data_IF_114080211873
#
_entry.id   IF_114080211873
#
_cell.length_a   1.000
_cell.length_b   1.000
_cell.length_c   1.000
_cell.angle_alpha   90.00
_cell.angle_beta   90.00
_cell.angle_gamma   90.00
#
_symmetry.space_group_name_H-M   'P 1'
#
loop_
_entity.id
_entity.type
_entity.pdbx_description
1 polymer ?
#
# COMPACT_ATOMS: atom_id res chain seq x y z
N UNK A 1 -1.38 18.62 17.34
CA UNK A 1 -0.40 19.55 16.49
C UNK A 1 -0.77 19.09 14.96
N UNK A 2 -0.95 19.70 14.05
CA UNK A 2 -1.09 19.78 12.49
C UNK A 2 -0.05 18.82 12.09
N UNK A 3 -0.30 17.72 11.61
CA UNK A 3 0.66 16.87 10.92
C UNK A 3 1.39 17.62 9.63
N UNK A 4 2.13 18.20 9.83
CA UNK A 4 3.20 18.87 8.42
C UNK A 4 3.71 17.76 7.66
N UNK A 5 3.38 16.88 6.40
CA UNK A 5 3.61 15.78 5.43
C UNK A 5 4.15 16.36 4.29
N UNK A 6 4.95 17.45 4.77
CA UNK A 6 6.17 17.96 4.03
C UNK A 6 7.79 17.48 4.19
N UNK A 7 7.53 16.52 3.86
CA UNK A 7 9.38 15.74 3.22
C UNK A 7 10.35 16.87 3.45
N UNK A 8 11.40 16.83 3.80
CA UNK A 8 12.78 18.38 3.45
C UNK A 8 13.53 17.56 2.18
N UNK A 9 13.48 16.04 2.52
CA UNK A 9 13.71 15.16 1.10
C UNK A 9 13.02 14.29 0.70
N UNK A 10 12.72 13.92 -0.37
CA UNK A 10 11.62 12.85 -0.69
C UNK A 10 12.71 11.71 -1.06
N UNK A 11 12.04 10.76 -0.56
CA UNK A 11 12.63 9.20 -1.09
C UNK A 11 12.82 9.23 -2.57
N UNK A 12 11.71 9.57 -3.22
CA UNK A 12 11.79 9.62 -5.04
C UNK A 12 12.51 10.46 -5.33
N UNK A 13 13.50 11.42 -4.92
CA UNK A 13 14.36 12.36 -5.27
C UNK A 13 15.95 11.62 -5.43
N UNK A 14 15.86 10.06 -4.86
CA UNK A 14 16.96 9.33 -4.70
C UNK A 14 16.69 8.01 -5.01
N UNK A 15 15.63 8.17 -5.71
CA UNK A 15 15.29 6.55 -6.51
C UNK A 15 16.03 5.80 -7.70
N UNK A 16 16.92 6.70 -8.09
CA UNK A 16 17.97 6.13 -9.37
C UNK A 16 16.53 6.85 -10.55
N UNK A 17 15.64 6.96 -10.35
CA UNK A 17 15.24 7.74 -11.62
C UNK A 17 15.38 8.57 -11.72
N UNK A 18 16.13 9.72 -13.15
CA UNK A 18 16.68 10.96 -12.69
C UNK A 18 15.47 11.75 -13.23
N UNK A 19 14.54 11.27 -13.77
CA UNK A 19 13.06 12.55 -13.92
C UNK A 19 12.72 13.15 -12.47
N UNK A 20 12.63 11.79 -12.09
CA UNK A 20 12.16 12.02 -10.42
C UNK A 20 12.90 13.04 -9.14
N UNK A 21 14.24 12.88 -9.68
CA UNK A 21 15.15 13.33 -9.04
C UNK A 21 15.13 14.87 -9.26
N UNK A 22 14.96 15.21 -10.90
CA UNK A 22 14.49 16.67 -11.00
C UNK A 22 13.43 16.95 -10.65
N UNK A 23 12.63 16.40 -10.03
CA UNK A 23 11.51 17.12 -9.60
C UNK A 23 11.18 17.55 -8.14
N UNK A 24 12.32 17.03 -7.56
CA UNK A 24 12.03 17.38 -5.77
C UNK A 24 10.85 17.01 -5.59
N UNK A 25 10.06 18.33 -4.29
CA UNK A 25 8.72 18.06 -4.17
C UNK A 25 7.42 17.63 -5.15
N UNK A 26 7.88 17.54 -6.27
CA UNK A 26 7.02 17.16 -7.63
C UNK A 26 7.31 16.03 -8.07
N UNK A 27 8.13 14.80 -7.04
CA UNK A 27 8.26 13.90 -8.43
C UNK A 27 6.56 12.71 -8.00
N UNK A 28 6.24 12.97 -7.17
CA UNK A 28 4.54 12.25 -7.31
C UNK A 28 3.66 12.84 -8.15
N UNK A 29 3.37 13.82 -8.44
CA UNK A 29 2.55 14.83 -9.51
C UNK A 29 3.12 14.29 -10.96
N UNK A 30 4.63 13.82 -11.07
CA UNK A 30 5.13 13.19 -12.45
C UNK A 30 4.49 11.82 -12.65
N UNK A 31 4.63 11.05 -11.59
CA UNK A 31 4.17 9.76 -11.24
C UNK A 31 2.54 10.04 -11.91
N UNK A 32 1.54 10.94 -11.46
CA UNK A 32 0.32 11.09 -11.75
C UNK A 32 -0.03 11.52 -12.83
N UNK A 33 0.64 12.00 -13.48
CA UNK A 33 0.80 12.95 -15.08
C UNK A 33 1.11 11.62 -16.01
N UNK A 34 2.44 10.85 -15.23
CA UNK A 34 2.64 9.68 -16.33
C UNK A 34 1.34 8.85 -16.31
N UNK A 35 0.95 8.37 -15.58
CA UNK A 35 -0.24 7.85 -15.20
C UNK A 35 -1.74 7.96 -16.23
N UNK A 36 -2.02 9.32 -16.40
CA UNK A 36 -2.91 10.25 -16.89
C UNK A 36 -2.96 9.82 -18.16
N UNK A 37 -1.33 10.25 -18.86
CA UNK A 37 -1.17 9.74 -20.19
C UNK A 37 -0.93 8.34 -20.95
N UNK A 38 -1.27 7.27 -19.69
CA UNK A 38 -1.25 5.97 -19.93
C UNK A 38 -2.90 5.46 -19.71
N UNK A 39 -3.24 6.98 -20.05
CA UNK A 39 -5.02 6.30 -19.96
C UNK A 39 -5.58 5.45 -18.50
N UNK A 40 -4.86 6.17 -17.53
CA UNK A 40 -5.48 5.69 -16.41
C UNK A 40 -6.64 7.23 -16.15
N UNK A 41 -7.69 7.02 -15.54
CA UNK A 41 -8.79 8.29 -14.92
C UNK A 41 -7.90 8.93 -13.78
N UNK A 42 -8.28 10.21 -13.54
CA UNK A 42 -7.43 11.20 -12.39
C UNK A 42 -7.56 10.68 -10.96
N UNK A 43 -8.61 9.44 -10.80
CA UNK A 43 -8.90 8.84 -9.41
C UNK A 43 -7.46 7.66 -9.70
N UNK A 44 -8.01 6.98 -10.62
CA UNK A 44 -7.01 5.64 -10.40
C UNK A 44 -5.11 6.12 -10.95
N UNK A 45 -4.83 6.96 -11.34
CA UNK A 45 -3.86 7.81 -11.60
C UNK A 45 -3.23 8.47 -10.19
N UNK A 46 -4.10 8.98 -9.45
CA UNK A 46 -3.44 8.95 -7.86
C UNK A 46 -2.88 7.88 -7.09
N UNK A 47 -4.29 6.84 -7.21
CA UNK A 47 -4.17 5.23 -6.31
C UNK A 47 -2.76 5.12 -6.53
N UNK A 48 -2.96 4.04 -7.94
CA UNK A 48 -1.61 3.96 -8.24
C UNK A 48 -0.23 4.65 -8.51
N UNK A 49 -0.11 6.27 -8.54
CA UNK A 49 0.91 6.48 -8.19
C UNK A 49 1.51 6.94 -6.40
N UNK A 50 0.14 6.75 -5.43
CA UNK A 50 0.83 6.34 -4.08
C UNK A 50 1.57 4.68 -4.09
N UNK A 51 0.85 3.64 -4.77
CA UNK A 51 1.23 2.58 -4.78
C UNK A 51 2.94 2.63 -5.67
N UNK A 52 3.24 3.59 -6.71
CA UNK A 52 4.41 3.72 -6.96
C UNK A 52 5.65 4.17 -6.19
N UNK A 53 4.72 5.32 -5.36
CA UNK A 53 5.27 6.13 -3.88
C UNK A 53 5.93 4.94 -2.84
N UNK A 54 5.09 3.97 -2.69
CA UNK A 54 4.93 2.46 -1.78
C UNK A 54 6.55 1.98 -2.37
N UNK A 55 6.47 1.74 -3.73
CA UNK A 55 7.23 0.50 -3.96
C UNK A 55 8.91 1.91 -3.96
N UNK A 56 9.01 2.84 -3.84
CA UNK A 56 10.09 3.51 -3.79
C UNK A 56 10.66 4.25 -2.70
N UNK A 57 9.84 3.91 -1.48
CA UNK A 57 9.96 3.88 -0.48
C UNK A 57 8.98 6.09 0.19
N UNK A 58 8.82 6.48 -0.99
CA UNK A 58 8.18 7.52 -1.13
C UNK A 58 6.51 7.82 0.45
N UNK A 59 6.61 7.43 1.61
CA UNK A 59 5.47 7.09 2.36
C UNK A 59 4.80 8.10 2.33
N UNK A 60 5.17 9.68 2.68
CA UNK A 60 4.41 10.55 2.93
C UNK A 60 3.80 11.22 1.58
N UNK A 61 4.42 10.64 0.61
CA UNK A 61 3.69 11.19 -0.88
C UNK A 61 2.40 10.18 -1.12
N UNK A 62 2.33 8.75 -0.73
CA UNK A 62 1.93 8.32 -1.04
C UNK A 62 0.41 8.32 -0.15
N UNK A 63 1.06 8.79 1.15
CA UNK A 63 -0.17 9.32 2.25
C UNK A 63 -1.23 10.39 1.61
N UNK A 64 -0.33 11.00 1.15
CA UNK A 64 -0.98 12.52 0.86
C UNK A 64 -2.04 12.39 -0.76
N UNK A 65 -1.09 11.30 -1.64
CA UNK A 65 -2.14 11.05 -2.77
C UNK A 65 -3.61 10.52 -2.39
N UNK A 66 -3.62 9.23 -1.38
CA UNK A 66 -4.61 8.79 -1.08
C UNK A 66 -5.82 9.21 -0.12
N UNK A 67 -4.79 10.54 0.61
CA UNK A 67 -5.93 11.00 1.97
C UNK A 67 -6.80 11.47 1.63
N UNK A 68 -7.42 12.82 0.06
CA UNK A 68 -8.05 12.85 -0.33
C UNK A 68 -9.60 11.94 -0.47
N UNK A 69 -8.94 10.48 -1.32
CA UNK A 69 -10.06 10.06 -1.28
C UNK A 69 -10.49 9.34 -0.32
N UNK A 70 -10.33 9.32 1.11
CA UNK A 70 -10.72 8.33 2.19
C UNK A 70 -10.92 9.30 3.30
N UNK A 71 -10.33 10.30 3.46
CA UNK A 71 -11.01 11.36 4.44
C UNK A 71 -11.49 12.46 4.29
N UNK A 72 -13.23 12.57 4.93
CA UNK A 72 -13.96 13.97 4.61
C UNK A 72 -13.75 14.72 4.64
N UNK A 73 -12.83 15.24 4.60
CA UNK A 73 -11.92 16.54 5.79
C UNK A 73 -10.54 16.97 5.05
N UNK A 74 -10.76 18.60 4.56
CA UNK A 74 -9.73 19.10 4.28
C UNK A 74 -8.55 18.54 4.85
N UNK A 75 -7.43 18.47 4.26
CA UNK A 75 -5.97 18.61 4.73
C UNK A 75 -5.03 19.51 4.37
N UNK A 76 -4.15 19.86 5.01
CA UNK A 76 -3.15 20.27 4.27
C UNK A 76 -1.77 20.33 3.20
N UNK A 77 -1.78 18.72 3.83
CA UNK A 77 -1.16 18.04 2.76
C UNK A 77 -1.66 17.65 1.81
N UNK A 78 -2.63 16.88 1.68
CA UNK A 78 -3.70 16.31 0.83
C UNK A 78 -4.69 16.77 0.17
N UNK A 79 -5.04 18.23 0.59
CA UNK A 79 -5.86 18.85 0.19
C UNK A 79 -7.10 18.75 0.23
N UNK A 80 -7.90 19.38 -0.23
CA UNK A 80 -9.56 19.11 -0.46
C UNK A 80 -10.18 17.44 -0.35
N UNK A 81 -11.05 17.36 0.31
CA UNK A 81 -11.63 15.63 -0.14
C UNK A 81 -12.48 15.31 -1.46
N UNK A 82 -12.28 14.27 -2.04
CA UNK A 82 -12.96 13.69 -3.17
C UNK A 82 -14.18 12.88 -3.01
N UNK A 83 -14.84 13.73 -2.64
CA UNK A 83 -16.13 12.91 -2.58
C UNK A 83 -16.60 12.06 -4.06
N UNK A 84 -17.30 10.67 -3.50
CA UNK A 84 -17.51 9.61 -4.42
C UNK A 84 -16.23 9.08 -4.96
N UNK A 85 -14.98 9.05 -4.68
CA UNK A 85 -14.05 8.99 -5.30
C UNK A 85 -14.09 6.92 -6.12
N UNK A 86 -13.66 6.95 -6.67
CA UNK A 86 -13.87 5.30 -7.62
C UNK A 86 -13.23 4.46 -7.16
N UNK A 87 -12.22 4.93 -6.22
CA UNK A 87 -10.69 4.12 -6.07
C UNK A 87 -11.20 4.21 -4.17
N UNK A 88 -11.74 4.39 -3.35
CA UNK A 88 -11.99 4.49 -2.52
C UNK A 88 -11.36 3.55 -1.48
N UNK A 89 -11.62 2.34 -1.94
CA UNK A 89 -10.99 0.85 -1.37
C UNK A 89 -9.29 0.56 -1.39
N UNK A 90 -9.08 0.51 -3.09
CA UNK A 90 -8.17 0.88 -3.29
C UNK A 90 -7.01 1.90 -2.39
N UNK A 91 -7.78 3.24 -2.30
CA UNK A 91 -6.67 4.19 -2.05
C UNK A 91 -6.80 4.02 -0.21
N UNK A 92 -7.48 3.32 0.61
CA UNK A 92 -7.99 2.56 2.01
C UNK A 92 -6.96 1.66 2.37
N UNK A 93 -6.50 0.59 1.39
CA UNK A 93 -5.53 -0.31 1.06
C UNK A 93 -4.15 0.59 1.28
N UNK A 94 -4.18 1.46 0.43
CA UNK A 94 -2.70 1.99 0.43
C UNK A 94 -2.91 2.53 1.82
N UNK A 95 -3.33 3.40 2.25
CA UNK A 95 -3.32 4.00 3.52
C UNK A 95 -2.90 2.30 4.54
N UNK A 96 -3.28 1.10 4.30
CA UNK A 96 -2.88 -0.34 4.83
C UNK A 96 -1.40 -0.75 5.41
N UNK A 97 -0.75 -0.22 3.75
CA UNK A 97 0.60 -0.38 3.77
C UNK A 97 1.25 0.46 3.54
N UNK A 98 0.97 2.16 3.93
CA UNK A 98 1.47 2.95 4.65
C UNK A 98 1.99 2.95 6.02
N UNK A 99 0.84 2.74 6.30
CA UNK A 99 0.96 2.79 7.89
C UNK A 99 1.72 1.22 8.33
N UNK A 100 1.72 -0.25 7.84
CA UNK A 100 2.37 -0.89 8.00
C UNK A 100 3.77 -0.69 7.75
N UNK A 101 4.34 -0.14 6.99
CA UNK A 101 5.62 0.44 6.29
C UNK A 101 6.38 1.51 7.61
N UNK A 102 5.12 2.17 8.17
CA UNK A 102 6.02 3.33 9.21
C UNK A 102 6.03 2.02 10.46
N UNK A 103 5.65 1.12 10.52
CA UNK A 103 5.93 0.51 11.50
C UNK A 103 5.69 0.67 13.22
N UNK A 104 6.70 0.55 14.00
CA UNK A 104 6.63 1.33 15.41
C UNK A 104 6.60 3.22 15.18
N UNK A 105 6.56 3.92 14.48
CA UNK A 105 6.74 4.94 14.55
C UNK A 105 5.24 5.81 15.17
N UNK A 106 5.12 6.01 15.74
CA UNK A 106 4.16 7.24 16.45
C UNK A 106 3.64 7.91 16.12
N UNK A 107 2.41 8.30 15.53
CA UNK A 107 1.46 9.27 14.96
C UNK A 107 0.42 9.95 15.98
N UNK A 108 -0.61 10.22 15.46
CA UNK A 108 -1.35 10.73 16.01
C UNK A 108 -2.51 9.64 17.36
N UNK A 109 -2.30 8.62 16.52
CA UNK A 109 -3.14 7.45 17.28
C UNK A 109 -2.66 6.26 16.78
N UNK A 110 -1.71 6.59 17.37
CA UNK A 110 -0.86 5.43 17.99
C UNK A 110 0.36 4.59 17.00
N UNK A 111 0.91 3.28 17.03
CA UNK A 111 1.91 3.33 15.94
C UNK A 111 1.11 3.08 14.70
N UNK A 112 2.29 2.57 13.45
CA UNK A 112 1.70 2.26 12.55
C UNK A 112 1.04 1.30 12.36
N UNK A 113 1.21 0.10 13.12
CA UNK A 113 0.48 -0.73 13.08
C UNK A 113 -0.88 -0.89 13.26
N UNK A 114 -1.11 0.45 15.00
CA UNK A 114 -2.36 0.63 14.59
C UNK A 114 -3.11 1.42 13.88
N UNK A 115 -2.45 2.01 13.01
CA UNK A 115 -3.09 2.39 11.75
C UNK A 115 -3.83 1.75 10.84
N UNK A 116 -2.46 0.53 10.30
CA UNK A 116 -2.76 -0.16 9.37
C UNK A 116 -4.27 -0.84 9.88
N UNK A 117 -4.10 -1.73 11.03
CA UNK A 117 -5.39 -2.24 11.60
C UNK A 117 -6.85 -1.29 11.29
N UNK A 118 -6.86 0.01 11.32
CA UNK A 118 -7.75 0.59 11.44
C UNK A 118 -7.91 0.70 10.24
N UNK A 119 -7.20 0.70 9.26
CA UNK A 119 -7.50 1.39 7.47
C UNK A 119 -7.92 -0.21 6.75
N UNK A 120 -7.53 -1.42 7.79
CA UNK A 120 -7.99 -2.60 6.84
C UNK A 120 -9.35 -2.48 6.94
N UNK A 121 -10.38 -2.00 8.35
CA UNK A 121 -11.92 -1.70 8.20
C UNK A 121 -11.98 -1.11 7.14
N UNK A 122 -11.78 -0.36 6.37
CA UNK A 122 -12.02 0.71 5.89
C UNK A 122 -12.09 -0.26 4.47
N UNK A 123 -11.00 -0.35 3.54
CA UNK A 123 -10.57 -1.20 2.92
C UNK A 123 -11.36 -2.50 2.87
N UNK A 124 -11.43 -3.39 3.45
CA UNK A 124 -11.98 -4.96 3.23
C UNK A 124 -13.36 -4.44 4.35
N UNK A 125 -14.44 -3.88 4.76
CA UNK A 125 -15.27 -4.18 4.81
C UNK A 125 -16.34 -5.01 4.91
N UNK A 126 -16.62 -5.28 3.59
CA UNK A 126 -17.02 -6.23 2.67
C UNK A 126 -16.52 -7.47 2.97
N UNK A 127 -15.93 -7.66 3.76
CA UNK A 127 -15.44 -9.26 3.81
C UNK A 127 -13.62 -9.14 3.69
N UNK A 128 -12.77 -9.54 4.84
CA UNK A 128 -11.65 -9.43 5.22
C UNK A 128 -10.84 -10.26 4.07
N UNK A 129 -11.55 -10.73 3.29
CA UNK A 129 -10.40 -11.72 2.86
C UNK A 129 -11.08 -11.67 1.30
N UNK A 130 -11.85 -10.64 0.70
CA UNK A 130 -12.20 -10.87 -0.72
C UNK A 130 -11.73 -9.61 -1.77
N UNK A 131 -10.24 -8.72 -1.55
CA UNK A 131 -9.42 -8.44 -2.29
C UNK A 131 -9.26 -9.10 -3.83
N UNK A 132 -9.43 -8.51 -5.39
CA UNK A 132 -9.02 -9.44 -6.39
C UNK A 132 -7.38 -10.18 -6.19
N UNK A 133 -6.66 -9.50 -5.36
CA UNK A 133 -5.71 -9.29 -5.49
C UNK A 133 -4.79 -10.79 -4.22
N UNK A 134 -5.74 -11.25 -3.29
CA UNK A 134 -5.42 -11.74 -2.61
C UNK A 134 -5.12 -13.16 -3.01
N UNK A 135 -6.09 -14.11 -3.96
CA UNK A 135 -5.76 -15.31 -4.08
C UNK A 135 -4.65 -15.70 -4.81
N UNK A 136 -4.22 -14.35 -5.17
CA UNK A 136 -2.23 -14.99 -6.15
C UNK A 136 -1.35 -14.27 -5.48
N UNK A 137 -1.90 -13.41 -4.18
CA UNK A 137 -0.84 -13.22 -3.46
C UNK A 137 -0.54 -14.41 -2.36
N UNK A 138 -2.01 -14.86 -2.05
CA UNK A 138 -1.59 -16.47 -1.23
C UNK A 138 -0.83 -17.49 -1.85
N UNK A 139 -1.01 -17.60 -3.15
CA UNK A 139 0.19 -18.36 -3.80
C UNK A 139 1.36 -18.20 -3.94
N UNK A 140 1.19 -16.70 -4.10
CA UNK A 140 2.92 -16.48 -4.05
C UNK A 140 3.72 -16.10 -2.88
N UNK A 141 3.07 -15.73 -2.03
CA UNK A 141 3.67 -16.44 -0.64
C UNK A 141 4.16 -17.92 -0.24
N UNK A 142 3.09 -18.77 -0.44
CA UNK A 142 3.85 -20.13 -0.51
C UNK A 142 5.12 -20.15 -1.06
N UNK A 143 5.45 -19.87 -2.37
CA UNK A 143 7.13 -19.90 -2.99
C UNK A 143 7.77 -18.48 -2.62
N UNK A 144 7.54 -18.08 -1.84
CA UNK A 144 8.28 -17.14 -1.08
C UNK A 144 9.20 -17.72 0.60
N UNK A 145 8.24 -18.05 1.03
CA UNK A 145 8.18 -19.20 2.65
C UNK A 145 9.65 -19.89 2.57
N UNK A 146 10.00 -20.58 1.86
CA UNK A 146 11.65 -21.00 1.31
C UNK A 146 11.85 -21.88 2.59
N UNK A 147 13.07 -22.20 3.75
CA UNK A 147 12.59 -22.90 4.83
C UNK A 147 12.71 -22.09 6.43
N UNK A 148 11.83 -20.70 6.08
CA UNK A 148 11.24 -20.28 7.40
C UNK A 148 10.38 -20.50 8.13
N UNK A 149 10.81 -21.13 9.47
CA UNK A 149 9.25 -21.67 10.58
C UNK A 149 8.40 -20.88 10.83
N UNK A 150 8.69 -19.72 11.10
CA UNK A 150 7.43 -18.55 11.32
C UNK A 150 6.26 -18.21 10.12
N UNK A 151 7.22 -17.89 8.82
CA UNK A 151 6.26 -17.68 7.73
C UNK A 151 5.54 -19.20 7.17
N UNK A 152 6.02 -20.31 7.57
CA UNK A 152 5.42 -21.57 7.26
C UNK A 152 3.87 -21.64 8.40
N UNK A 153 4.50 -21.19 9.51
CA UNK A 153 3.45 -21.35 10.60
C UNK A 153 2.19 -20.26 10.28
N UNK A 154 2.79 -19.10 10.07
CA UNK A 154 1.84 -17.96 9.24
C UNK A 154 1.00 -18.31 8.58
N UNK A 155 1.59 -19.17 7.16
CA UNK A 155 0.40 -19.84 5.97
C UNK A 155 -0.41 -20.85 6.52
N UNK A 156 -0.03 -21.42 7.32
CA UNK A 156 -0.81 -22.50 7.57
C UNK A 156 -1.89 -21.59 8.93
N UNK A 157 -1.44 -20.82 9.48
CA UNK A 157 -2.62 -20.29 10.35
C UNK A 157 -3.73 -19.93 9.70
N UNK A 158 -3.16 -18.90 8.67
CA UNK A 158 -4.21 -17.99 7.15
C UNK A 158 -5.03 -19.30 6.64
N UNK A 159 -4.26 -20.48 6.31
CA UNK A 159 -5.11 -21.38 5.67
C UNK A 159 -5.31 -21.24 4.17
N UNK A 160 -6.27 -21.09 2.94
CA UNK A 160 -6.48 -21.03 2.10
C UNK A 160 -6.81 -19.38 1.20
N UNK A 161 -6.69 -18.53 2.60
CA UNK A 161 -6.94 -17.78 2.05
C UNK A 161 -6.42 -16.38 2.87
N UNK A 162 -5.81 -15.70 1.56
CA UNK A 162 -5.26 -14.33 2.82
C UNK A 162 -6.01 -13.63 3.38
N UNK A 163 -5.26 -13.24 4.81
CA UNK A 163 -5.85 -12.47 5.86
C UNK A 163 -4.62 -11.61 6.23
N UNK A 164 -4.68 -10.24 5.91
CA UNK A 164 -3.86 -9.13 6.26
C UNK A 164 -3.45 -8.87 7.37
N UNK A 165 -4.69 -8.93 7.98
CA UNK A 165 -4.58 -8.99 10.02
C UNK A 165 -3.48 -9.87 10.24
N UNK A 166 -3.13 -11.04 10.16
CA UNK A 166 -2.28 -11.92 10.17
C UNK A 166 -0.62 -11.38 9.72
N UNK A 167 -0.39 -11.06 8.61
CA UNK A 167 0.38 -10.50 7.78
C UNK A 167 0.63 -9.41 8.64
N UNK A 168 -0.28 -8.38 8.71
CA UNK A 168 0.82 -7.31 9.79
C UNK A 168 0.82 -7.51 11.01
N UNK A 169 0.02 -8.96 11.27
CA UNK A 169 1.04 -8.91 12.96
C UNK A 169 2.10 -10.03 12.56
N UNK A 170 2.79 -10.56 11.65
CA UNK A 170 3.70 -10.97 11.47
C UNK A 170 4.99 -9.54 11.32
N UNK A 171 4.63 -8.96 10.33
CA UNK A 171 5.28 -7.33 10.33
C UNK A 171 5.54 -7.20 11.52
N UNK A 172 5.00 -7.05 12.61
CA UNK A 172 4.37 -6.34 14.29
C UNK A 172 5.90 -7.11 14.67
N UNK A 173 5.37 -8.99 14.80
CA UNK A 173 6.55 -9.57 15.22
C UNK A 173 7.81 -9.72 15.05
N UNK A 174 8.08 -9.65 13.33
CA UNK A 174 9.27 -9.46 12.84
C UNK A 174 10.30 -8.39 13.13
N UNK A 175 9.79 -7.08 13.93
CA UNK A 175 10.54 -5.94 14.05
C UNK A 175 10.97 -6.29 15.33
N UNK A 176 9.98 -6.87 16.23
CA UNK A 176 10.62 -7.07 17.83
C UNK A 176 11.51 -8.13 17.63
N UNK A 177 11.42 -9.27 16.96
CA UNK A 177 12.81 -10.55 17.10
C UNK A 177 13.93 -10.17 15.80
N UNK A 178 13.73 -9.25 14.78
CA UNK A 178 14.74 -9.22 13.83
C UNK A 178 15.12 -10.44 13.36
N UNK A 179 14.75 -11.59 13.24
CA UNK A 179 14.95 -12.68 12.85
C UNK A 179 15.22 -12.25 10.52
N UNK A 180 16.29 -12.64 10.58
CA UNK A 180 16.45 -12.06 9.11
C UNK A 180 15.79 -13.47 7.90
N UNK A 181 15.35 -14.37 8.11
CA UNK A 181 14.46 -14.86 6.90
C UNK A 181 13.44 -14.68 6.92
N UNK A 182 12.48 -14.08 8.19
CA UNK A 182 11.03 -13.81 8.34
C UNK A 182 11.22 -12.38 7.40
N UNK A 183 11.83 -11.25 7.92
CA UNK A 183 12.19 -10.07 7.18
C UNK A 183 11.93 -10.25 6.06
N UNK A 184 13.20 -11.44 5.61
CA UNK A 184 13.33 -11.37 3.62
C UNK A 184 11.66 -11.67 3.27
N UNK A 185 11.00 -12.38 4.23
CA UNK A 185 10.18 -13.22 3.63
C UNK A 185 8.73 -11.90 3.37
N UNK A 186 8.45 -11.31 4.54
CA UNK A 186 7.76 -9.90 4.73
C UNK A 186 8.18 -9.14 3.51
N UNK A 187 9.26 -8.75 2.79
CA UNK A 187 9.71 -7.87 2.15
C UNK A 187 9.31 -8.22 0.63
N UNK A 188 9.54 -9.84 0.72
CA UNK A 188 9.12 -10.14 -0.52
C UNK A 188 7.59 -10.39 -1.16
N UNK A 189 6.73 -10.68 0.15
CA UNK A 189 5.55 -10.45 0.40
C UNK A 189 4.82 -9.43 -0.20
N UNK A 190 5.42 -8.15 0.33
CA UNK A 190 4.95 -6.63 0.52
C UNK A 190 5.49 -5.98 -0.81
N UNK A 191 6.59 -6.35 -1.31
CA UNK A 191 7.13 -6.15 -2.75
C UNK A 191 5.74 -6.56 -3.76
N UNK A 192 5.58 -7.59 -3.57
CA UNK A 192 4.58 -8.33 -4.30
C UNK A 192 3.50 -7.78 -4.05
N UNK A 193 3.10 -7.80 -3.08
CA UNK A 193 1.34 -6.99 -2.84
C UNK A 193 1.36 -5.64 -3.33
N UNK A 194 2.57 -4.80 -3.52
CA UNK A 194 2.14 -3.50 -4.06
C UNK A 194 1.93 -4.13 -5.65
N UNK A 195 2.65 -4.61 -6.14
CA UNK A 195 2.71 -4.79 -7.74
C UNK A 195 1.74 -5.31 -7.73
N UNK A 196 0.52 -5.69 -7.34
CA UNK A 196 -0.34 -6.70 -7.54
C UNK A 196 -1.45 -5.92 -7.34
N UNK A 197 -1.72 -5.16 -6.12
CA UNK A 197 -2.35 -3.81 -5.75
C UNK A 197 -2.06 -3.03 -7.24
N UNK A 198 -1.03 -2.39 -7.73
CA UNK A 198 -0.40 -1.47 -8.90
C UNK A 198 -1.00 -2.19 -10.03
N UNK A 199 -0.87 -3.33 -10.44
CA UNK A 199 -1.65 -4.19 -11.52
C UNK A 199 -3.59 -3.81 -11.41
N UNK A 200 -3.63 -3.99 -10.09
CA UNK A 200 -5.79 -4.45 -10.61
C UNK A 200 -5.72 -3.13 -10.63
N UNK A 201 -5.42 -2.10 -9.60
CA UNK A 201 -5.81 -0.44 -10.03
C UNK A 201 -5.67 0.18 -11.80
N UNK A 202 -4.63 -0.45 -12.09
CA UNK A 202 -4.59 -0.31 -13.69
C UNK A 202 -5.04 -1.03 -14.67
N UNK A 203 -5.36 -1.81 -14.43
CA UNK A 203 -6.49 -2.80 -14.91
C UNK A 203 -7.53 -2.51 -15.87
N UNK A 204 -7.67 -2.66 -17.11
CA UNK A 204 -9.04 -2.50 -17.31
C UNK A 204 -10.08 -2.57 -17.13
N UNK A 205 -10.91 -1.90 -17.25
CA UNK A 205 -12.74 -2.66 -16.65
C UNK A 205 -12.79 -3.91 -17.37
N UNK A 206 -12.39 -4.36 -18.49
CA UNK A 206 -13.04 -5.65 -19.22
C UNK A 206 -12.05 -6.57 -18.79
N UNK A 207 -10.92 -6.22 -18.05
CA UNK A 207 -9.98 -7.51 -17.91
C UNK A 207 -10.05 -8.37 -16.76
N UNK A 208 -11.53 -7.53 -15.67
CA UNK A 208 -11.87 -7.89 -14.58
C UNK A 208 -12.86 -9.63 -14.63
N UNK A 209 -13.38 -9.74 -15.78
CA UNK A 209 -14.48 -10.61 -15.68
C UNK A 209 -14.24 -12.02 -16.33
N UNK A 210 -12.73 -12.13 -16.46
CA UNK A 210 -12.43 -13.73 -17.75
C UNK A 210 -12.37 -14.58 -16.16
N UNK A 211 -12.09 -14.70 -14.91
CA UNK A 211 -11.37 -15.55 -13.93
C UNK A 211 -12.47 -15.89 -12.83
N UNK A 212 -13.81 -15.91 -13.33
CA UNK A 212 -14.38 -16.52 -12.44
C UNK A 212 -15.60 -17.68 -13.29
N UNK A 213 -14.92 -18.58 -13.95
CA UNK A 213 -15.04 -19.78 -14.67
C UNK A 213 -14.39 -21.10 -13.83
#
# INVERSE_FOLDING_TARGET
MEYKAEPSRSPLSTCGIPELQQAGSKAAQLLVAGLLAKGADADKAEAAAAVLCLMLGGLDEAHNLVTPHTWGSPTTFGGPPKLGSTVFREAAYCHVIVHRMEGENLGEFGSGFNNSKYWMGQAFSLGASQHPIFPQLREDAEGFVGECHDSRCLLRTMGPKWEPSLFNKLCEDVLLTEDPATMEFCKAVQTRELQLLFEHIMAAPDDVQVQME
#
